data_IF_371917353121
#
_entry.id   IF_371917353121
#
_cell.length_a   1.000
_cell.length_b   1.000
_cell.length_c   1.000
_cell.angle_alpha   90.00
_cell.angle_beta   90.00
_cell.angle_gamma   90.00
#
_symmetry.space_group_name_H-M   'P 1'
#
loop_
_entity.id
_entity.type
_entity.pdbx_description
1 polymer ?
#
# COMPACT_ATOMS: atom_id res chain seq x y z
N UNK A 1 -7.33 10.10 19.77
CA UNK A 1 -6.56 9.77 18.58
C UNK A 1 -5.78 10.37 18.10
N UNK A 2 -4.58 10.07 17.85
CA UNK A 2 -3.88 11.24 17.41
C UNK A 2 -4.02 10.64 15.43
N UNK A 3 -4.44 11.15 13.94
CA UNK A 3 -4.14 10.83 13.49
C UNK A 3 -2.89 10.04 12.44
N UNK A 4 -3.26 9.26 12.34
CA UNK A 4 -2.16 7.75 12.43
C UNK A 4 -1.23 8.32 10.60
N UNK A 5 -1.87 9.61 9.71
CA UNK A 5 -0.91 9.78 8.49
C UNK A 5 -1.96 11.10 8.08
N UNK A 6 -0.91 12.07 7.01
CA UNK A 6 -2.07 13.11 6.31
C UNK A 6 -3.43 13.43 6.00
N UNK A 7 -3.75 12.41 5.52
CA UNK A 7 -4.89 12.23 4.94
C UNK A 7 -6.35 12.19 6.55
N UNK A 8 -5.85 11.17 7.36
CA UNK A 8 -6.65 11.34 8.61
C UNK A 8 -6.83 12.64 9.38
N UNK A 9 -5.14 13.39 9.30
CA UNK A 9 -5.46 14.57 9.62
C UNK A 9 -6.05 15.87 9.44
N UNK A 10 -6.08 15.70 7.48
CA UNK A 10 -6.65 16.47 6.68
C UNK A 10 -8.02 16.64 7.32
N UNK A 11 -8.68 15.25 6.86
CA UNK A 11 -10.00 14.65 6.97
C UNK A 11 -10.97 15.51 8.43
N UNK A 12 -9.68 15.14 9.57
CA UNK A 12 -10.47 15.34 10.89
C UNK A 12 -10.12 16.79 11.16
N UNK A 13 -9.41 17.40 10.82
CA UNK A 13 -9.28 18.95 10.79
C UNK A 13 -10.74 19.62 9.93
N UNK A 14 -10.61 19.18 8.82
CA UNK A 14 -11.86 19.49 8.15
C UNK A 14 -13.17 19.43 8.58
N UNK A 15 -13.65 18.01 9.25
CA UNK A 15 -14.60 17.93 10.12
C UNK A 15 -14.72 18.58 11.29
N UNK A 16 -14.11 19.27 12.05
CA UNK A 16 -13.57 19.93 13.24
C UNK A 16 -13.69 21.24 12.49
N UNK A 17 -14.11 21.83 11.38
CA UNK A 17 -14.12 22.83 11.35
C UNK A 17 -12.76 24.03 10.98
N UNK A 18 -11.46 23.35 11.77
CA UNK A 18 -10.84 24.39 12.61
C UNK A 18 -9.39 24.07 10.86
N UNK A 19 -9.19 25.30 10.06
CA UNK A 19 -8.17 25.55 9.46
C UNK A 19 -8.63 24.28 7.96
N UNK A 20 -9.42 24.33 7.68
CA UNK A 20 -9.80 22.86 6.50
C UNK A 20 -8.96 23.72 5.52
N UNK A 21 -8.58 24.73 4.95
CA UNK A 21 -8.16 25.28 3.87
C UNK A 21 -6.30 25.08 4.21
N UNK A 22 -5.68 25.04 5.02
CA UNK A 22 -4.44 24.43 5.66
C UNK A 22 -4.33 22.79 5.56
N UNK A 23 -5.38 22.44 6.00
CA UNK A 23 -5.00 20.88 6.02
C UNK A 23 -5.33 20.30 4.18
N UNK A 24 -6.21 21.16 4.06
CA UNK A 24 -6.00 20.99 2.68
C UNK A 24 -4.70 20.79 1.85
N UNK A 25 -4.71 22.33 2.03
CA UNK A 25 -3.20 22.69 1.89
C UNK A 25 -1.92 21.82 1.97
N UNK A 26 -1.48 21.57 2.95
CA UNK A 26 -0.52 20.38 3.14
C UNK A 26 -0.77 19.33 2.65
N UNK A 27 -1.90 18.67 2.92
CA UNK A 27 -2.28 17.06 2.02
C UNK A 27 -1.85 17.33 0.41
N UNK A 28 -2.57 18.26 0.24
CA UNK A 28 -1.76 18.79 -1.57
C UNK A 28 -0.50 18.90 -1.23
N UNK A 29 0.29 19.72 -0.84
CA UNK A 29 1.41 20.07 -0.67
C UNK A 29 2.39 18.38 -1.18
N UNK A 30 2.19 17.84 0.10
CA UNK A 30 2.64 16.59 0.15
C UNK A 30 2.92 15.65 -0.82
N UNK A 31 0.83 15.71 -1.25
CA UNK A 31 0.57 14.81 -2.48
C UNK A 31 1.51 15.11 -3.89
N UNK A 32 1.74 16.83 -3.97
CA UNK A 32 2.56 17.39 -4.72
C UNK A 32 3.49 17.32 -4.61
N UNK A 33 4.43 17.10 -3.78
CA UNK A 33 6.12 17.03 -3.81
C UNK A 33 6.19 15.25 -4.92
N UNK A 34 5.25 14.66 -4.83
CA UNK A 34 5.00 13.03 -4.95
C UNK A 34 4.83 13.08 -6.68
N UNK A 35 3.66 14.19 -6.77
CA UNK A 35 2.79 14.31 -8.23
C UNK A 35 3.83 15.38 -9.42
N UNK A 36 5.05 16.32 -8.21
CA UNK A 36 6.14 17.02 -9.17
C UNK A 36 7.03 15.96 -9.58
N UNK A 37 7.46 15.08 -8.96
CA UNK A 37 7.92 14.15 -9.68
C UNK A 37 7.59 13.52 -11.19
N UNK A 38 6.55 13.98 -11.11
CA UNK A 38 5.88 13.54 -12.96
C UNK A 38 5.16 14.54 -13.38
N UNK A 39 5.34 15.34 -13.05
CA UNK A 39 4.71 16.93 -14.14
C UNK A 39 3.21 16.95 -14.43
N UNK A 40 2.57 16.44 -13.93
CA UNK A 40 1.45 15.52 -14.79
C UNK A 40 0.22 15.98 -14.33
N UNK A 41 0.27 16.61 -13.01
CA UNK A 41 -0.83 17.59 -12.18
C UNK A 41 -0.95 19.37 -12.60
N UNK A 42 0.37 19.25 -13.15
CA UNK A 42 -0.05 21.15 -13.54
C UNK A 42 -0.32 21.48 -14.72
N UNK A 43 -0.15 20.54 -15.69
CA UNK A 43 -0.83 19.70 -16.96
C UNK A 43 -2.31 20.02 -16.88
N UNK A 44 -3.21 19.36 -16.08
CA UNK A 44 -4.38 18.65 -15.89
C UNK A 44 -5.30 19.73 -15.53
N UNK A 45 -6.22 19.73 -16.12
CA UNK A 45 -7.48 20.65 -16.38
C UNK A 45 -8.06 19.97 -15.13
N UNK A 46 -9.07 21.21 -14.67
CA UNK A 46 -9.38 21.09 -13.69
C UNK A 46 -10.72 20.19 -13.53
N UNK A 47 -11.58 20.25 -14.32
CA UNK A 47 -12.72 19.54 -14.73
C UNK A 47 -12.13 17.94 -14.93
N UNK A 48 -11.03 17.80 -15.33
CA UNK A 48 -10.56 16.43 -16.02
C UNK A 48 -9.98 15.92 -14.37
N UNK A 49 -9.20 16.57 -13.81
CA UNK A 49 -9.04 15.91 -12.24
C UNK A 49 -10.45 15.57 -11.49
N UNK A 50 -11.44 16.68 -11.38
CA UNK A 50 -13.16 16.07 -11.05
C UNK A 50 -13.30 15.10 -11.45
N UNK A 51 -13.52 14.71 -12.49
CA UNK A 51 -14.19 13.56 -13.19
C UNK A 51 -13.12 12.01 -12.77
N UNK A 52 -12.15 12.38 -12.56
CA UNK A 52 -11.28 10.90 -12.37
C UNK A 52 -11.36 11.12 -10.85
N UNK A 53 -11.53 12.16 -9.71
CA UNK A 53 -11.45 11.73 -8.75
C UNK A 53 -12.78 11.18 -8.07
N UNK A 54 -14.26 11.44 -8.95
CA UNK A 54 -15.20 10.79 -9.25
C UNK A 54 -15.26 9.38 -9.74
N UNK A 55 -14.28 8.92 -11.04
CA UNK A 55 -13.96 7.56 -11.20
C UNK A 55 -13.39 6.92 -10.37
N UNK A 56 -12.11 7.28 -9.66
CA UNK A 56 -12.13 6.70 -8.56
C UNK A 56 -13.06 6.67 -7.19
N UNK A 57 -13.49 7.19 -6.99
CA UNK A 57 -14.92 6.77 -6.40
C UNK A 57 -15.12 5.70 -6.43
N UNK A 58 -16.00 5.77 -7.53
CA UNK A 58 -16.88 4.63 -7.96
C UNK A 58 -16.19 3.37 -8.38
N UNK A 59 -15.13 3.38 -8.61
CA UNK A 59 -13.93 2.13 -8.35
C UNK A 59 -14.20 1.01 -7.10
N UNK A 60 -13.68 2.26 -6.13
CA UNK A 60 -13.66 2.40 -4.82
C UNK A 60 -15.03 1.96 -4.41
N UNK A 61 -15.98 1.95 -4.63
CA UNK A 61 -17.26 1.49 -4.15
C UNK A 61 -17.37 -0.04 -4.90
N UNK A 62 -17.20 -0.23 -5.96
CA UNK A 62 -17.89 -1.34 -6.90
C UNK A 62 -16.59 -2.42 -6.05
N UNK A 63 -15.45 -2.15 -6.22
CA UNK A 63 -14.17 -3.12 -5.88
C UNK A 63 -15.02 -3.26 -3.85
N UNK A 64 -14.65 -2.20 -2.92
CA UNK A 64 -15.45 -2.40 -1.74
C UNK A 64 -16.32 -3.61 -1.52
N UNK A 65 -17.13 -3.59 -2.41
CA UNK A 65 -18.34 -4.83 -2.50
C UNK A 65 -18.34 -5.96 -2.44
N UNK A 66 -17.23 -5.88 -3.18
CA UNK A 66 -16.82 -7.04 -3.95
C UNK A 66 -15.92 -7.95 -3.31
N UNK A 67 -15.14 -7.20 -2.00
CA UNK A 67 -13.59 -8.09 -1.97
C UNK A 67 -14.00 -9.31 -1.24
N UNK A 68 -14.97 -9.23 -0.57
CA UNK A 68 -15.33 -10.13 -0.26
C UNK A 68 -15.39 -11.52 -0.51
N UNK A 69 -16.28 -11.33 -1.67
CA UNK A 69 -16.02 -12.36 -2.63
C UNK A 69 -15.02 -13.29 -2.87
N UNK A 70 -13.92 -12.90 -2.97
CA UNK A 70 -12.26 -13.03 -3.17
C UNK A 70 -11.91 -13.83 -1.99
N UNK A 71 -12.11 -15.43 -3.16
CA UNK A 71 -11.67 -16.71 -2.60
C UNK A 71 -10.13 -17.21 -2.70
N UNK A 72 -9.69 -16.43 -3.47
CA UNK A 72 -7.97 -16.20 -3.39
C UNK A 72 -7.26 -16.25 -2.37
N UNK A 73 -6.15 -16.48 -2.16
CA UNK A 73 -5.08 -16.29 -0.89
C UNK A 73 -4.79 -14.57 -1.52
N UNK A 74 -4.77 -13.91 -0.53
CA UNK A 74 -4.36 -13.11 -0.79
C UNK A 74 -3.14 -12.23 0.00
N UNK A 75 -2.06 -11.74 0.00
CA UNK A 75 -1.00 -11.40 0.32
C UNK A 75 -1.20 -9.73 0.25
N UNK A 76 -1.31 -8.39 1.83
CA UNK A 76 -1.28 -7.70 2.10
C UNK A 76 -0.14 -6.66 2.38
N UNK A 77 0.42 -6.00 1.56
CA UNK A 77 1.66 -5.65 1.77
C UNK A 77 1.82 -4.22 2.32
N UNK A 78 2.32 -4.00 3.79
CA UNK A 78 1.43 -2.59 4.11
C UNK A 78 2.91 -1.99 4.86
N UNK A 79 2.78 -0.96 4.25
CA UNK A 79 3.90 0.29 4.63
C UNK A 79 3.50 0.73 6.21
N UNK A 80 4.64 0.80 7.40
CA UNK A 80 3.87 1.35 8.40
C UNK A 80 4.75 3.07 8.72
N UNK A 81 5.61 2.98 7.61
CA UNK A 81 5.80 4.72 7.82
C UNK A 81 5.22 5.55 6.99
N UNK A 82 4.31 4.80 5.78
CA UNK A 82 3.53 5.68 5.10
C UNK A 82 3.07 6.81 5.63
N UNK A 83 3.47 8.58 5.83
CA UNK A 83 2.91 9.55 5.76
C UNK A 83 1.93 9.80 5.54
N UNK A 84 1.66 9.59 3.91
CA UNK A 84 0.64 9.96 3.05
C UNK A 84 -0.46 8.73 3.07
N UNK A 85 -0.69 8.07 3.07
CA UNK A 85 -1.82 7.08 3.70
C UNK A 85 -2.08 6.15 4.73
N UNK A 86 -2.96 5.93 4.78
CA UNK A 86 -3.56 5.31 6.00
C UNK A 86 -3.05 3.72 5.74
N UNK A 87 -2.26 3.20 5.27
CA UNK A 87 -1.55 2.02 4.83
C UNK A 87 -2.08 0.65 5.92
N UNK A 88 -1.40 1.36 7.11
CA UNK A 88 -1.58 0.40 8.48
C UNK A 88 -3.53 0.26 8.67
N UNK A 89 -4.09 1.51 8.55
CA UNK A 89 -5.40 1.29 9.27
C UNK A 89 -6.07 0.17 8.31
N UNK A 90 -6.04 0.56 6.67
CA UNK A 90 -6.36 0.42 5.49
C UNK A 90 -6.25 -1.53 5.44
N UNK A 91 -4.52 -2.32 6.14
CA UNK A 91 -4.47 -3.37 5.78
C UNK A 91 -5.19 -3.55 6.87
N UNK A 92 -5.63 -3.15 8.02
CA UNK A 92 -6.62 -4.59 9.16
C UNK A 92 -7.94 -4.29 8.54
N UNK A 93 -7.99 -3.14 7.62
CA UNK A 93 -9.90 -2.93 7.09
C UNK A 93 -10.06 -4.07 6.10
N UNK A 94 -8.75 -4.26 5.44
CA UNK A 94 -9.00 -5.09 4.17
C UNK A 94 -9.29 -6.88 4.53
N UNK A 95 -7.83 -6.99 5.61
CA UNK A 95 -7.83 -8.57 6.44
C UNK A 95 -9.28 -8.77 6.83
N UNK A 96 -10.00 -8.10 7.33
CA UNK A 96 -11.20 -8.41 8.22
C UNK A 96 -12.14 -8.79 6.76
N UNK A 97 -12.17 -8.17 6.15
CA UNK A 97 -13.00 -8.59 4.79
C UNK A 97 -12.81 -9.27 3.87
N UNK A 98 -11.10 -10.23 3.72
CA UNK A 98 -10.97 -10.47 2.85
C UNK A 98 -10.79 -12.27 3.34
N UNK A 99 -11.44 -13.55 3.19
CA UNK A 99 -11.52 -14.51 3.98
C UNK A 99 -10.04 -15.09 4.19
N UNK A 100 -9.17 -15.09 2.93
CA UNK A 100 -7.86 -15.54 3.26
C UNK A 100 -6.83 -14.91 3.06
N UNK A 101 -7.03 -13.80 3.43
CA UNK A 101 -5.51 -12.56 3.66
C UNK A 101 -4.34 -12.91 4.54
N UNK A 102 -3.44 -12.56 4.60
CA UNK A 102 -2.05 -12.25 5.27
C UNK A 102 -1.48 -11.09 5.09
N UNK A 103 -1.05 -10.38 6.30
CA UNK A 103 -0.94 -9.32 6.36
C UNK A 103 0.80 -9.05 6.59
N UNK A 104 1.63 -8.72 5.57
CA UNK A 104 2.95 -8.27 5.88
C UNK A 104 3.21 -6.80 6.17
N UNK A 105 3.86 -6.32 7.23
CA UNK A 105 4.32 -5.34 7.32
C UNK A 105 5.62 -4.88 7.33
N UNK A 106 5.89 -3.24 6.62
CA UNK A 106 7.43 -3.24 6.57
C UNK A 106 6.93 -1.97 7.62
N UNK A 107 8.34 -2.06 8.69
CA UNK A 107 8.20 -1.03 9.50
C UNK A 107 8.93 0.09 9.39
N UNK A 108 9.72 0.17 8.25
CA UNK A 108 10.76 1.43 8.07
C UNK A 108 10.71 1.73 6.64
N UNK A 109 9.86 1.31 6.06
CA UNK A 109 9.62 1.45 4.37
C UNK A 109 8.48 2.57 4.18
N UNK A 110 8.48 3.59 3.72
CA UNK A 110 7.75 4.67 3.31
C UNK A 110 6.55 3.99 1.93
N UNK A 111 5.62 5.28 1.40
CA UNK A 111 4.32 5.18 0.57
C UNK A 111 5.08 3.72 -1.00
N UNK A 112 6.28 4.47 -0.92
CA UNK A 112 7.01 3.99 -2.82
C UNK A 112 7.24 2.19 -2.44
N UNK A 113 6.73 1.45 -1.45
CA UNK A 113 6.84 -0.06 -1.36
C UNK A 113 7.64 -0.31 -2.22
N UNK A 114 7.67 -0.72 -3.09
CA UNK A 114 7.34 -1.81 -4.33
C UNK A 114 8.99 -0.79 -4.98
N UNK A 115 9.30 0.39 -4.72
CA UNK A 115 9.94 1.07 -5.76
C UNK A 115 11.34 1.14 -4.83
N UNK A 116 11.29 0.89 -3.49
CA UNK A 116 12.15 1.40 -2.85
C UNK A 116 13.47 0.30 -2.71
N UNK A 117 14.65 0.67 -2.31
CA UNK A 117 15.63 -0.58 -2.30
C UNK A 117 15.46 -0.89 -1.22
N UNK A 118 15.83 -2.24 -1.21
CA UNK A 118 15.81 -3.38 -0.59
C UNK A 118 14.74 -4.33 -0.53
N UNK A 119 13.43 -3.91 -0.72
CA UNK A 119 12.18 -4.68 -1.07
C UNK A 119 12.05 -5.12 -2.16
N UNK A 120 12.44 -6.64 -2.02
CA UNK A 120 12.19 -7.76 -3.05
C UNK A 120 11.10 -8.54 -3.04
N UNK A 121 10.12 -8.42 -4.05
CA UNK A 121 9.08 -8.90 -3.82
C UNK A 121 9.12 -10.67 -3.97
N UNK A 122 10.10 -11.32 -4.57
CA UNK A 122 10.05 -12.46 -4.69
C UNK A 122 10.77 -13.06 -2.96
N UNK A 123 11.85 -12.20 -2.74
CA UNK A 123 11.71 -12.73 -1.22
C UNK A 123 10.59 -12.85 -0.16
N UNK A 124 9.74 -11.72 -0.59
CA UNK A 124 8.51 -11.51 0.65
C UNK A 124 7.69 -13.28 0.30
N UNK A 125 7.47 -13.20 -1.13
CA UNK A 125 6.52 -14.54 -1.51
C UNK A 125 6.93 -15.50 -1.13
N UNK A 126 8.47 -15.83 -1.13
CA UNK A 126 9.45 -16.97 -0.33
C UNK A 126 8.92 -17.00 0.98
N UNK A 127 9.30 -16.24 1.48
CA UNK A 127 9.14 -15.60 3.12
C UNK A 127 7.78 -16.34 3.70
N UNK A 128 6.60 -15.81 2.70
CA UNK A 128 5.53 -15.96 3.20
C UNK A 128 4.80 -17.25 3.07
N UNK A 129 5.69 -18.04 2.15
CA UNK A 129 4.94 -19.30 1.71
C UNK A 129 4.19 -19.30 0.61
N UNK A 130 3.48 -18.38 -0.29
CA UNK A 130 2.23 -18.33 -0.85
C UNK A 130 2.56 -18.51 -2.40
N UNK A 131 3.72 -19.01 -2.54
CA UNK A 131 3.85 -19.31 -4.15
C UNK A 131 3.32 -20.71 -4.21
N UNK A 132 3.03 -21.39 -5.16
CA UNK A 132 2.16 -23.09 -5.69
C UNK A 132 2.12 -22.53 -7.05
N UNK A 133 2.66 -23.99 -7.59
CA UNK A 133 2.18 -24.29 -8.88
C UNK A 133 1.05 -24.89 -9.33
N UNK A 134 0.38 -25.58 -8.42
CA UNK A 134 -1.17 -25.80 -8.47
C UNK A 134 -2.14 -25.34 -7.34
N UNK A 135 -3.30 -25.88 -7.82
CA UNK A 135 -4.59 -25.65 -6.30
C UNK A 135 -3.85 -25.77 -5.21
N UNK A 136 -3.27 -27.03 -4.99
CA UNK A 136 -2.78 -27.63 -3.73
C UNK A 136 -1.48 -26.99 -3.37
N UNK A 137 -1.37 -26.76 -2.64
CA UNK A 137 0.39 -26.24 -2.03
C UNK A 137 1.04 -27.88 -2.13
N UNK A 138 2.10 -27.87 -2.69
CA UNK A 138 2.75 -28.85 -2.02
C UNK A 138 4.37 -28.61 -1.87
N UNK A 139 5.08 -28.62 -0.62
CA UNK A 139 6.25 -28.73 -0.01
C UNK A 139 7.40 -28.61 -0.83
N UNK A 140 7.61 -29.98 -1.76
CA UNK A 140 8.62 -30.23 -2.47
C UNK A 140 8.82 -29.57 -4.08
N UNK A 141 7.24 -29.46 -4.51
CA UNK A 141 7.28 -28.77 -5.91
C UNK A 141 7.87 -27.28 -5.91
N UNK A 142 6.59 -26.84 -4.82
CA UNK A 142 6.37 -25.07 -4.81
C UNK A 142 7.40 -24.53 -3.62
N UNK A 143 8.56 -25.31 -3.48
CA UNK A 143 9.83 -25.01 -3.03
C UNK A 143 10.52 -24.09 -3.74
N UNK A 144 10.87 -22.74 -3.56
CA UNK A 144 11.98 -21.76 -4.38
C UNK A 144 12.77 -21.57 -3.49
N UNK A 145 14.07 -21.73 -3.98
CA UNK A 145 15.59 -21.62 -3.40
C UNK A 145 15.60 -19.87 -3.45
N UNK A 146 16.86 -19.60 -2.21
CA UNK A 146 16.86 -18.33 -2.45
C UNK A 146 18.10 -18.23 -3.52
N UNK A 147 17.69 -16.73 -3.84
CA UNK A 147 18.74 -16.41 -5.06
C UNK A 147 20.35 -16.16 -4.54
N UNK A 148 21.18 -15.78 -5.59
CA UNK A 148 22.17 -15.94 -4.93
C UNK A 148 22.38 -13.81 -4.27
N UNK A 149 21.66 -13.57 -4.90
CA UNK A 149 21.43 -11.99 -4.23
C UNK A 149 20.90 -12.15 -2.59
N UNK A 150 20.07 -13.02 -2.70
CA UNK A 150 19.55 -13.29 -1.03
C UNK A 150 20.64 -14.01 -0.14
N UNK A 151 21.57 -14.90 -0.92
CA UNK A 151 22.42 -15.40 -0.12
C UNK A 151 23.88 -14.62 0.60
N UNK A 152 23.88 -13.54 -0.48
CA UNK A 152 24.89 -12.33 -0.78
C UNK A 152 24.94 -11.30 0.60
N UNK A 153 23.25 -10.98 0.80
CA UNK A 153 22.97 -10.22 2.11
C UNK A 153 23.11 -11.11 3.31
N UNK A 154 22.82 -12.16 3.17
CA UNK A 154 23.37 -12.82 4.31
C UNK A 154 24.53 -12.89 4.88
N UNK A 155 25.44 -13.47 3.87
CA UNK A 155 26.78 -13.30 4.10
C UNK A 155 26.93 -11.55 4.82
N UNK A 156 26.90 -10.58 4.11
CA UNK A 156 27.17 -9.29 4.92
C UNK A 156 26.33 -9.05 6.09
N UNK A 157 25.42 -9.34 6.13
CA UNK A 157 24.74 -9.23 7.68
C UNK A 157 25.45 -10.51 8.73
N UNK A 158 26.16 -11.47 8.32
CA UNK A 158 26.43 -12.39 9.41
C UNK A 158 28.38 -11.61 9.78
N UNK A 159 29.03 -10.46 8.83
CA UNK A 159 29.79 -10.10 9.29
C UNK A 159 29.88 -8.47 10.23
#
# INVERSE_FOLDING_TARGET
>A
MRPDNEVNMALSRMQSGEHPLEALGRLTSNMSTFLKQTNILDKLPEDTLKWKMKLIKRAAQYANCRIQSVTAEVLLLASCDDNLLPSKSEAYRLQNKIPKSKIFFFEKHGHSLLLEHGVHVSSIIKCVGLYRHSRCHHRVFDYIPPSATELNEVDKASR
#
